data_IF_783531167702
#
_entry.id   IF_783531167702
#
_cell.length_a   1.000
_cell.length_b   1.000
_cell.length_c   1.000
_cell.angle_alpha   90.00
_cell.angle_beta   90.00
_cell.angle_gamma   90.00
#
_symmetry.space_group_name_H-M   'P 1'
#
loop_
_entity.id
_entity.type
_entity.pdbx_description
1 polymer ?
#
# COMPACT_ATOMS: atom_id res chain seq x y z
N UNK A 1 -4.13 -20.23 -2.86
CA UNK A 1 -3.34 -18.81 -2.57
C UNK A 1 -4.71 -17.70 -2.53
N UNK A 2 -5.97 -17.68 -3.53
CA UNK A 2 -6.82 -16.53 -3.57
C UNK A 2 -7.74 -17.15 -2.13
N UNK A 3 -7.73 -17.98 -0.98
CA UNK A 3 -8.72 -17.55 -0.38
C UNK A 3 -7.84 -17.69 0.59
N UNK A 4 -6.41 -17.89 1.06
CA UNK A 4 -5.73 -16.94 2.14
C UNK A 4 -5.74 -15.53 1.93
N UNK A 5 -5.62 -14.65 0.15
CA UNK A 5 -5.77 -13.71 0.51
C UNK A 5 -6.99 -13.27 0.60
N UNK A 6 -7.65 -14.04 0.40
CA UNK A 6 -9.27 -13.42 0.90
C UNK A 6 -9.47 -13.25 2.44
N UNK A 7 -9.16 -14.32 2.56
CA UNK A 7 -9.61 -14.57 4.44
C UNK A 7 -8.58 -13.39 5.34
N UNK A 8 -7.53 -13.14 4.95
CA UNK A 8 -6.46 -12.52 5.56
C UNK A 8 -6.16 -11.43 5.66
N UNK A 9 -6.57 -10.60 4.54
CA UNK A 9 -6.40 -9.54 3.51
C UNK A 9 -7.86 -8.89 3.30
N UNK A 10 -8.42 -9.52 2.68
CA UNK A 10 -9.84 -8.79 1.95
C UNK A 10 -10.67 -8.88 3.01
N UNK A 11 -11.54 -9.66 3.44
CA UNK A 11 -12.39 -9.90 4.19
C UNK A 11 -12.21 -8.66 5.73
N UNK A 12 -10.90 -8.71 6.43
CA UNK A 12 -10.65 -7.94 7.59
C UNK A 12 -10.63 -6.29 7.17
N UNK A 13 -10.01 -6.08 5.85
CA UNK A 13 -10.10 -4.72 5.48
C UNK A 13 -11.22 -4.44 4.77
N UNK A 14 -12.65 -4.94 4.53
CA UNK A 14 -13.70 -5.09 3.47
C UNK A 14 -14.43 -4.43 5.07
N UNK A 15 -14.76 -5.47 5.80
CA UNK A 15 -14.95 -5.37 7.46
C UNK A 15 -14.72 -4.03 7.98
N UNK A 16 -13.58 -3.81 8.02
CA UNK A 16 -13.14 -2.43 9.34
C UNK A 16 -13.53 -1.47 7.95
N UNK A 17 -13.54 -1.53 6.62
CA UNK A 17 -13.99 -0.23 6.19
C UNK A 17 -15.38 -0.26 6.30
N UNK A 18 -16.24 -1.38 5.97
CA UNK A 18 -17.69 -1.40 6.70
C UNK A 18 -18.14 -0.97 7.52
N UNK A 19 -17.60 -1.30 8.45
CA UNK A 19 -17.68 -0.79 9.86
C UNK A 19 -17.37 0.36 10.61
N UNK A 20 -16.32 0.99 9.83
CA UNK A 20 -15.88 2.56 9.92
C UNK A 20 -16.84 3.25 9.30
N UNK A 21 -17.71 3.03 7.77
CA UNK A 21 -18.45 3.01 7.30
C UNK A 21 -20.11 3.79 8.36
N UNK A 22 -19.94 2.66 8.63
CA UNK A 22 -21.23 2.97 9.36
C UNK A 22 -21.53 3.62 10.82
N UNK A 23 -20.31 3.59 11.49
CA UNK A 23 -19.95 4.46 12.67
C UNK A 23 -19.78 5.79 13.14
N UNK A 24 -18.31 5.59 12.27
CA UNK A 24 -17.77 7.36 12.70
C UNK A 24 -17.69 7.93 11.31
N UNK A 25 -17.82 7.45 9.64
CA UNK A 25 -17.72 8.39 8.22
C UNK A 25 -19.25 8.57 8.35
N UNK A 26 -20.02 8.74 8.72
CA UNK A 26 -21.38 9.49 8.48
C UNK A 26 -21.77 9.00 7.00
N UNK A 27 -21.77 7.70 6.97
CA UNK A 27 -22.10 6.84 5.66
C UNK A 27 -21.41 7.84 4.47
N UNK A 28 -20.21 8.55 4.58
CA UNK A 28 -18.90 9.20 3.37
C UNK A 28 -18.44 7.72 3.24
N UNK A 29 -18.15 7.14 2.45
CA UNK A 29 -16.91 6.59 1.74
C UNK A 29 -15.64 6.81 1.39
N UNK A 30 -15.60 8.37 1.15
CA UNK A 30 -14.11 9.42 1.24
C UNK A 30 -13.53 9.47 2.36
N UNK A 31 -14.65 9.88 3.79
CA UNK A 31 -14.14 9.33 5.32
C UNK A 31 -14.00 7.78 5.54
N UNK A 32 -14.66 6.98 5.62
CA UNK A 32 -14.16 5.68 5.66
C UNK A 32 -12.67 5.50 5.11
N UNK A 33 -12.44 5.93 4.40
CA UNK A 33 -11.15 5.44 3.27
C UNK A 33 -9.68 6.39 3.61
N UNK A 34 -10.22 7.14 4.12
CA UNK A 34 -9.28 8.25 4.97
C UNK A 34 -8.53 7.99 5.96
N UNK A 35 -9.78 7.77 6.95
CA UNK A 35 -9.26 6.81 8.37
C UNK A 35 -8.79 5.17 7.94
N UNK A 36 -9.06 4.28 7.44
CA UNK A 36 -8.46 2.93 7.17
C UNK A 36 -6.66 3.14 6.60
N UNK A 37 -6.76 4.05 5.82
CA UNK A 37 -5.36 4.21 5.25
C UNK A 37 -4.56 4.74 6.50
N UNK A 38 -5.34 5.59 7.59
CA UNK A 38 -4.55 6.53 9.13
C UNK A 38 -4.36 5.52 9.52
N UNK A 39 -5.11 4.41 9.82
CA UNK A 39 -5.12 3.11 10.94
C UNK A 39 -4.12 2.33 10.32
N UNK A 40 -3.54 2.25 8.89
CA UNK A 40 -3.00 1.40 8.37
C UNK A 40 -1.69 2.06 8.67
N UNK A 41 -1.49 3.44 7.78
CA UNK A 41 -0.46 3.65 8.13
C UNK A 41 0.49 3.65 9.33
N UNK A 42 -0.34 4.04 10.07
CA UNK A 42 0.00 3.85 12.31
C UNK A 42 0.55 2.87 12.36
N UNK A 43 -0.50 1.07 11.87
CA UNK A 43 0.46 -0.18 12.19
C UNK A 43 1.60 -0.16 11.33
N UNK A 44 1.83 0.23 10.14
CA UNK A 44 2.97 0.16 9.52
C UNK A 44 4.23 0.93 9.61
N UNK A 45 3.99 2.31 10.56
CA UNK A 45 4.63 3.55 10.85
C UNK A 45 5.95 2.76 11.05
N UNK A 46 6.00 1.39 12.16
CA UNK A 46 7.47 1.37 12.77
C UNK A 46 8.40 0.37 11.65
N UNK A 47 7.37 0.17 10.64
CA UNK A 47 8.50 -0.75 9.51
C UNK A 47 8.51 0.21 8.47
N UNK A 48 7.63 1.04 8.18
CA UNK A 48 8.18 2.75 7.30
C UNK A 48 9.43 3.09 7.85
N UNK A 49 9.72 3.77 8.88
CA UNK A 49 10.92 4.11 9.51
C UNK A 49 11.98 3.09 9.44
N UNK A 50 11.95 2.04 9.30
CA UNK A 50 13.10 1.30 9.28
C UNK A 50 13.65 1.12 8.05
N UNK A 51 12.67 1.45 7.01
CA UNK A 51 12.59 1.44 5.28
C UNK A 51 13.61 2.35 5.32
N UNK A 52 12.67 3.92 5.76
CA UNK A 52 13.12 5.48 5.64
C UNK A 52 14.56 5.09 5.74
N UNK A 53 14.93 4.66 6.93
CA UNK A 53 16.74 4.57 7.50
C UNK A 53 17.50 3.90 6.77
N UNK A 54 17.21 2.60 6.04
CA UNK A 54 17.75 1.70 5.21
C UNK A 54 17.23 2.98 3.78
N UNK A 55 16.77 3.30 3.36
CA UNK A 55 17.19 4.25 1.87
C UNK A 55 17.87 5.52 1.97
N UNK A 56 17.94 5.87 3.47
CA UNK A 56 18.94 6.85 3.72
C UNK A 56 20.65 6.86 3.59
N UNK A 57 20.21 5.46 4.04
CA UNK A 57 21.82 4.64 4.52
C UNK A 57 22.71 4.46 2.97
N UNK A 58 21.20 3.79 1.80
CA UNK A 58 21.90 3.66 0.61
C UNK A 58 21.95 4.98 -0.26
N UNK A 59 21.27 5.96 0.41
CA UNK A 59 21.86 7.27 -0.60
C UNK A 59 23.30 7.95 -0.24
N UNK A 60 23.12 7.55 1.42
CA UNK A 60 24.97 8.40 1.85
C UNK A 60 26.05 7.11 0.98
N UNK A 61 25.60 6.06 0.35
CA UNK A 61 26.65 4.64 -0.34
C UNK A 61 26.61 5.26 -1.37
N UNK A 62 25.52 6.21 -1.84
CA UNK A 62 25.76 6.78 -3.77
C UNK A 62 26.99 6.98 -4.31
N UNK A 63 27.96 7.64 -4.17
CA UNK A 63 28.84 8.61 -4.03
C UNK A 63 30.05 7.07 -4.62
N UNK A 64 30.29 5.92 -2.74
CA UNK A 64 30.62 4.87 -3.02
C UNK A 64 30.60 4.38 -4.39
N UNK A 65 28.92 3.84 -4.59
CA UNK A 65 28.47 2.99 -5.52
C UNK A 65 29.06 4.04 -6.75
N UNK A 66 28.83 4.80 -6.96
CA UNK A 66 29.72 5.26 -8.07
C UNK A 66 30.93 5.26 -8.64
N UNK A 67 31.50 5.44 -7.47
CA UNK A 67 32.91 4.91 -7.74
C UNK A 67 33.24 3.86 -7.83
N UNK A 68 32.81 2.79 -7.95
CA UNK A 68 32.74 1.52 -8.14
C UNK A 68 32.19 1.07 -9.61
N UNK A 69 31.19 1.81 -9.81
CA UNK A 69 30.43 1.70 -10.96
C UNK A 69 31.04 1.93 -12.26
N UNK A 70 32.17 3.56 -12.15
CA UNK A 70 32.88 4.11 -12.85
C UNK A 70 34.41 3.16 -13.03
N UNK A 71 34.74 2.54 -11.41
CA UNK A 71 36.43 1.61 -11.86
C UNK A 71 35.94 0.34 -12.51
N UNK A 72 34.42 -0.34 -12.50
CA UNK A 72 34.45 -1.63 -12.95
C UNK A 72 33.32 -1.61 -13.79
N UNK A 73 33.41 -0.61 -14.87
CA UNK A 73 33.05 -0.50 -16.08
C UNK A 73 33.04 -1.00 -17.10
N UNK A 74 31.95 -2.31 -18.02
CA UNK A 74 32.74 -3.23 -18.82
C UNK A 74 32.73 -4.15 -17.77
N UNK A 75 33.06 -4.39 -16.66
CA UNK A 75 32.64 -5.77 -16.08
C UNK A 75 31.76 -6.12 -15.20
N UNK A 76 30.77 -6.29 -15.28
CA UNK A 76 29.49 -6.87 -14.97
C UNK A 76 29.33 -7.77 -13.77
N UNK A 77 30.73 -8.76 -14.38
CA UNK A 77 30.26 -9.99 -13.08
C UNK A 77 31.34 -9.47 -11.48
N UNK A 78 32.45 -8.61 -11.85
CA UNK A 78 32.91 -7.83 -10.98
C UNK A 78 32.57 -6.24 -10.37
N UNK A 79 31.34 -6.19 -10.90
CA UNK A 79 30.79 -4.99 -10.83
C UNK A 79 29.78 -5.53 -9.58
N UNK A 80 28.99 -6.60 -9.90
CA UNK A 80 27.86 -7.18 -9.01
C UNK A 80 28.84 -7.67 -7.41
N UNK A 81 29.82 -8.61 -7.76
CA UNK A 81 30.51 -8.69 -6.36
C UNK A 81 31.19 -7.55 -5.09
N UNK A 82 31.46 -6.31 -6.05
CA UNK A 82 32.12 -5.30 -5.29
C UNK A 82 30.60 -4.75 -4.71
N UNK A 83 30.07 -4.27 -5.44
CA UNK A 83 28.82 -3.85 -5.02
C UNK A 83 28.10 -4.97 -3.85
N UNK A 84 28.06 -5.89 -3.93
CA UNK A 84 27.70 -6.54 -2.68
C UNK A 84 28.21 -6.65 -1.76
N UNK A 85 29.90 -6.48 -1.78
CA UNK A 85 30.84 -6.00 -0.57
C UNK A 85 30.48 -5.20 -0.04
N UNK A 86 30.11 -3.84 -1.07
CA UNK A 86 30.26 -2.77 -0.34
C UNK A 86 28.78 -2.49 0.66
N UNK A 87 28.06 -3.43 0.53
CA UNK A 87 26.40 -3.51 1.10
C UNK A 87 26.41 -4.44 2.37
N UNK A 88 27.62 -5.41 2.35
CA UNK A 88 27.91 -6.05 3.21
C UNK A 88 28.62 -5.46 4.56
N UNK A 89 29.85 -5.05 4.14
CA UNK A 89 31.20 -4.11 4.91
C UNK A 89 30.11 -2.92 5.40
N UNK A 90 28.90 -2.44 4.48
CA UNK A 90 28.37 -1.62 5.48
C UNK A 90 27.02 -1.94 5.75
N UNK A 91 26.26 -2.88 5.98
CA UNK A 91 25.68 -3.67 6.85
C UNK A 91 24.47 -3.43 6.42
N UNK A 92 24.45 -2.92 5.10
CA UNK A 92 22.98 -2.19 4.56
C UNK A 92 22.46 -3.51 3.29
N UNK A 93 21.09 -3.43 3.75
CA UNK A 93 19.91 -4.79 2.45
C UNK A 93 19.53 -3.64 1.45
N UNK A 94 19.67 -4.11 -0.28
CA UNK A 94 18.99 -3.51 -0.71
C UNK A 94 17.49 -3.57 -1.08
N UNK A 95 17.22 -4.42 -0.69
CA UNK A 95 15.67 -5.43 -0.50
C UNK A 95 15.17 -4.67 0.71
N UNK A 96 15.69 -4.12 1.47
CA UNK A 96 14.94 -3.17 2.59
C UNK A 96 14.44 -1.72 2.29
N UNK A 97 14.55 -1.60 0.76
CA UNK A 97 14.07 -0.42 0.22
C UNK A 97 12.88 -0.48 -0.73
N UNK A 98 12.85 -2.07 -0.85
CA UNK A 98 11.74 -2.30 -1.69
C UNK A 98 10.25 -2.67 -1.14
N UNK A 99 11.00 -3.32 -0.02
CA UNK A 99 9.79 -3.69 1.20
C UNK A 99 8.41 -3.37 1.46
N UNK A 100 8.48 -1.71 1.05
CA UNK A 100 7.45 -1.04 1.66
C UNK A 100 6.50 -1.21 0.53
N UNK A 101 6.99 -1.10 -0.95
CA UNK A 101 6.48 -1.26 -1.83
C UNK A 101 5.89 -2.70 -2.37
N UNK A 102 6.01 -3.70 -1.92
CA UNK A 102 5.84 -4.64 -1.67
C UNK A 102 4.65 -5.22 -0.72
N UNK A 103 4.41 -4.57 0.54
CA UNK A 103 3.62 -4.32 1.24
C UNK A 103 2.62 -3.18 1.14
N UNK A 104 2.73 -2.45 0.12
CA UNK A 104 1.44 -1.51 -0.36
C UNK A 104 0.96 -2.22 -1.19
N UNK A 105 1.66 -3.27 -1.83
CA UNK A 105 0.56 -3.81 -3.40
C UNK A 105 -0.72 -4.46 -2.64
N UNK A 106 -0.51 -5.44 -1.66
CA UNK A 106 -1.57 -5.85 -1.54
C UNK A 106 -2.70 -5.49 -0.90
N UNK A 107 -2.46 -3.96 -0.45
CA UNK A 107 -3.46 -3.29 0.24
C UNK A 107 -4.19 -2.35 -0.75
N UNK A 108 -3.53 -2.10 -2.19
CA UNK A 108 -4.17 -1.23 -3.16
C UNK A 108 -4.86 -2.26 -3.80
N UNK A 109 -4.77 -3.67 -3.86
CA UNK A 109 -5.55 -4.39 -4.42
C UNK A 109 -6.49 -5.01 -3.92
N UNK A 110 -6.57 -4.93 -2.46
CA UNK A 110 -7.46 -5.53 -1.82
C UNK A 110 -8.33 -4.01 -1.40
N UNK A 111 -8.29 -2.77 -1.62
CA UNK A 111 -8.82 -1.71 -1.65
C UNK A 111 -9.53 -1.59 -3.17
N UNK A 112 -8.54 -1.52 -4.07
CA UNK A 112 -9.36 -2.38 -5.57
C UNK A 112 -10.65 -2.74 -5.99
N UNK A 113 -10.48 -3.81 -5.26
CA UNK A 113 -12.00 -5.06 -4.88
C UNK A 113 -12.72 -4.71 -4.17
N UNK A 114 -12.64 -4.12 -3.08
CA UNK A 114 -13.63 -3.37 -2.21
C UNK A 114 -14.72 -2.34 -2.74
N UNK A 115 -13.60 -1.24 -3.74
CA UNK A 115 -14.58 -0.57 -4.70
C UNK A 115 -15.34 -1.10 -5.87
N UNK A 116 -14.64 -2.47 -6.41
CA UNK A 116 -15.01 -3.15 -7.75
C UNK A 116 -16.32 -3.83 -7.47
N UNK A 117 -16.53 -4.40 -6.18
CA UNK A 117 -17.61 -5.50 -5.48
C UNK A 117 -18.27 -5.09 -4.35
N UNK A 118 -18.17 -3.86 -3.84
CA UNK A 118 -18.67 -3.49 -2.60
C UNK A 118 -20.22 -2.47 -2.99
N UNK A 119 -20.59 -2.96 -4.35
CA UNK A 119 -21.97 -2.93 -4.59
C UNK A 119 -22.93 -3.98 -5.11
N UNK A 120 -22.62 -4.56 -4.70
CA UNK A 120 -23.30 -6.26 -5.24
C UNK A 120 -23.84 -6.97 -3.46
N UNK A 121 -25.23 -7.74 -3.90
CA UNK A 121 -25.92 -8.01 -3.03
C UNK A 121 -24.57 -9.43 -2.18
N UNK A 122 -23.67 -9.81 -3.36
CA UNK A 122 -23.13 -10.81 -2.72
C UNK A 122 -21.78 -10.98 -2.26
N UNK A 123 -21.75 -9.37 -1.81
CA UNK A 123 -20.40 -9.20 -0.89
C UNK A 123 -20.90 -9.03 0.24
N UNK A 124 -22.26 -9.22 0.77
CA UNK A 124 -22.84 -8.64 2.03
C UNK A 124 -23.05 -9.96 2.66
N UNK A 125 -22.36 -10.93 2.11
CA UNK A 125 -22.48 -12.78 2.44
C UNK A 125 -20.72 -12.48 3.40
N UNK A 126 -20.38 -11.74 2.67
CA UNK A 126 -18.96 -11.50 3.44
C UNK A 126 -18.30 -11.16 5.02
N UNK A 127 -19.19 -10.25 5.30
CA UNK A 127 -19.49 -9.46 6.57
C UNK A 127 -19.56 -10.15 7.70
N UNK A 128 -19.12 -9.62 8.69
CA UNK A 128 -19.02 -10.83 10.14
C UNK A 128 -19.99 -10.21 10.75
N UNK A 129 -20.83 -11.24 11.72
CA UNK A 129 -21.37 -11.35 12.61
C UNK A 129 -22.14 -10.22 13.33
N UNK A 130 -21.08 -8.95 13.73
CA UNK A 130 -20.89 -7.83 14.59
C UNK A 130 -20.98 -6.96 13.29
N UNK A 131 -20.46 -6.87 12.24
CA UNK A 131 -21.21 -5.45 11.00
C UNK A 131 -22.15 -5.48 10.87
N UNK A 132 -22.96 -4.35 11.11
CA UNK A 132 -24.14 -4.11 9.92
C UNK A 132 -24.34 -3.66 8.29
N UNK A 133 -24.94 -4.86 7.85
CA UNK A 133 -25.40 -4.45 6.29
C UNK A 133 -25.76 -2.91 5.90
N UNK A 134 -24.90 -2.09 5.23
CA UNK A 134 -24.91 -0.82 4.96
C UNK A 134 -26.23 -0.96 3.80
N UNK A 135 -26.56 -1.91 3.19
CA UNK A 135 -28.01 -1.93 2.22
C UNK A 135 -27.01 -1.66 0.98
N UNK A 136 -26.56 -0.11 0.57
CA UNK A 136 -26.09 0.21 -0.46
C UNK A 136 -25.03 1.38 -0.18
N UNK A 137 -24.18 1.10 -0.16
CA UNK A 137 -23.06 1.99 -0.10
C UNK A 137 -22.93 3.27 -1.07
N UNK A 138 -23.02 4.18 -0.49
CA UNK A 138 -22.91 5.73 -1.18
C UNK A 138 -21.55 5.61 -1.44
N UNK A 139 -21.26 5.56 -3.22
CA UNK A 139 -20.49 6.20 -3.91
C UNK A 139 -19.54 7.73 -4.01
N UNK A 140 -20.70 8.70 -3.46
CA UNK A 140 -19.96 9.51 -3.43
C UNK A 140 -19.36 10.11 -2.76
N UNK A 141 -18.02 10.57 -2.72
CA UNK A 141 -17.26 10.88 -1.54
C UNK A 141 -16.64 12.44 -1.58
N UNK A 142 -16.89 12.68 0.13
CA UNK A 142 -16.92 14.00 0.92
C UNK A 142 -18.22 14.75 0.11
N UNK A 143 -18.85 14.28 -1.06
CA UNK A 143 -20.12 14.61 -1.15
C UNK A 143 -19.86 15.60 -2.63
N UNK A 144 -18.48 15.28 -3.07
CA UNK A 144 -18.12 16.21 -3.89
C UNK A 144 -17.55 15.13 -5.55
N UNK A 145 -17.17 13.75 -4.95
CA UNK A 145 -16.38 12.47 -5.83
C UNK A 145 -16.73 11.72 -5.99
N UNK A 146 -17.66 11.37 -7.01
CA UNK A 146 -18.08 9.88 -7.16
C UNK A 146 -17.26 8.61 -8.16
N UNK A 147 -17.36 7.95 -7.29
CA UNK A 147 -16.35 6.53 -6.95
C UNK A 147 -16.69 5.94 -7.98
N UNK A 148 -18.26 5.93 -8.66
CA UNK A 148 -18.72 4.61 -9.33
C UNK A 148 -18.62 5.48 -10.80
N UNK A 149 -18.03 6.24 -10.94
CA UNK A 149 -17.56 7.02 -12.52
C UNK A 149 -15.48 6.97 -12.68
N UNK A 150 -15.65 6.36 -13.88
CA UNK A 150 -14.06 6.74 -14.06
C UNK A 150 -13.52 8.13 -14.16
N UNK A 151 -12.70 8.26 -13.39
CA UNK A 151 -12.11 10.06 -13.14
C UNK A 151 -10.30 10.08 -13.01
N UNK A 152 -10.31 10.04 -14.73
CA UNK A 152 -8.56 10.02 -14.85
C UNK A 152 -7.65 11.06 -14.24
N UNK A 153 -8.32 12.45 -14.01
CA UNK A 153 -7.94 13.30 -13.17
C UNK A 153 -7.22 13.16 -11.34
N UNK A 154 -8.22 12.12 -10.65
CA UNK A 154 -8.16 11.69 -9.80
C UNK A 154 -7.35 10.65 -9.11
N UNK A 155 -6.68 9.34 -10.70
CA UNK A 155 -6.05 8.31 -10.62
C UNK A 155 -4.44 9.03 -10.57
N UNK A 156 -4.36 10.35 -11.85
CA UNK A 156 -3.05 11.11 -11.86
C UNK A 156 -2.73 11.79 -10.53
N UNK A 157 -3.59 12.41 -9.95
CA UNK A 157 -3.31 12.78 -8.52
C UNK A 157 -3.08 12.27 -7.40
N UNK A 158 -3.63 10.64 -7.43
CA UNK A 158 -2.98 9.73 -6.20
C UNK A 158 -1.95 9.05 -6.79
N UNK A 159 -1.79 8.64 -7.91
CA UNK A 159 -0.58 8.64 -8.51
C UNK A 159 0.74 9.35 -8.66
N UNK A 160 0.49 10.74 -8.42
CA UNK A 160 1.52 11.57 -7.97
C UNK A 160 2.25 12.02 -6.32
N UNK A 161 0.71 11.68 -5.90
CA UNK A 161 0.92 12.00 -4.03
C UNK A 161 1.45 10.76 -3.47
N UNK A 162 1.88 9.48 -4.23
CA UNK A 162 2.30 8.01 -3.56
C UNK A 162 3.78 8.05 -3.34
#
# INVERSE_FOLDING_TARGET
MLELYNTLLYEPIFNLLVYLYNTIAFHDIGIAIVIITVIIKLILYPLSVKSIKAQKALQDLQPKMEAIKKKYKGQAEVLGREMMKLYKENKISPASSCLPLLIQMPFLIAVYHVFRNGFKPETLDLLYPFVSSPGSINPIAFGLIDFSEKNIIIAILAGAAQ
#
